data_IF_012233599161
#
_entry.id   IF_012233599161
#
_cell.length_a   1.000
_cell.length_b   1.000
_cell.length_c   1.000
_cell.angle_alpha   90.00
_cell.angle_beta   90.00
_cell.angle_gamma   90.00
#
_symmetry.space_group_name_H-M   'P 1'
#
loop_
_entity.id
_entity.type
_entity.pdbx_description
1 polymer ?
#
# COMPACT_ATOMS: atom_id res chain seq x y z
N UNK A 1 -43.29 -39.10 5.87
CA UNK A 1 -42.43 -38.02 6.49
C UNK A 1 -40.85 -38.72 5.96
N UNK A 2 -40.31 -37.60 4.83
CA UNK A 2 -38.74 -37.82 4.94
C UNK A 2 -37.83 -38.08 6.00
N UNK A 3 -36.68 -37.88 5.68
CA UNK A 3 -35.45 -38.43 7.05
C UNK A 3 -35.72 -37.07 8.14
N UNK A 4 -36.42 -36.64 8.03
CA UNK A 4 -36.87 -35.82 9.57
C UNK A 4 -38.11 -36.40 10.30
N UNK A 5 -38.49 -37.17 9.76
CA UNK A 5 -39.50 -37.91 10.19
C UNK A 5 -39.71 -38.60 12.45
N UNK A 6 -38.14 -39.08 12.90
CA UNK A 6 -38.42 -38.69 13.81
C UNK A 6 -37.85 -37.73 14.64
N UNK A 7 -37.26 -36.91 14.75
CA UNK A 7 -36.96 -35.15 14.90
C UNK A 7 -38.12 -34.77 15.23
N UNK A 8 -39.16 -34.73 14.25
CA UNK A 8 -40.38 -34.49 14.02
C UNK A 8 -41.21 -35.28 15.75
N UNK A 9 -41.25 -36.22 15.31
CA UNK A 9 -41.81 -36.94 16.53
C UNK A 9 -41.10 -36.70 17.99
N UNK A 10 -40.08 -36.36 18.33
CA UNK A 10 -39.36 -36.50 19.22
C UNK A 10 -39.85 -34.49 19.84
N UNK A 11 -39.41 -34.17 18.72
CA UNK A 11 -40.34 -32.31 18.71
C UNK A 11 -41.73 -32.07 19.54
N UNK A 12 -42.16 -33.20 19.06
CA UNK A 12 -43.85 -32.98 19.53
C UNK A 12 -44.41 -34.01 20.75
N UNK A 13 -43.19 -34.92 21.12
CA UNK A 13 -43.45 -35.41 22.38
C UNK A 13 -42.44 -34.23 23.72
N UNK A 14 -42.13 -32.91 23.18
CA UNK A 14 -41.08 -32.05 24.11
C UNK A 14 -42.27 -31.54 24.49
N UNK A 15 -42.14 -30.89 26.26
CA UNK A 15 -42.97 -30.00 26.70
C UNK A 15 -42.81 -28.46 25.73
N UNK A 16 -44.10 -27.52 26.29
CA UNK A 16 -43.71 -26.20 25.17
C UNK A 16 -42.51 -25.67 25.62
N UNK A 17 -41.74 -25.34 26.15
CA UNK A 17 -40.79 -24.56 26.82
C UNK A 17 -39.76 -25.13 26.42
N UNK A 18 -39.30 -26.51 26.23
CA UNK A 18 -38.13 -27.04 25.56
C UNK A 18 -38.66 -26.88 24.19
N UNK A 19 -39.52 -27.16 23.73
CA UNK A 19 -39.71 -27.42 22.23
C UNK A 19 -39.35 -25.35 21.52
N UNK A 20 -39.99 -24.96 22.19
CA UNK A 20 -39.42 -22.66 22.10
C UNK A 20 -38.17 -22.76 22.51
N UNK A 21 -37.29 -23.45 22.93
CA UNK A 21 -35.78 -23.55 23.38
C UNK A 21 -35.12 -23.84 22.15
N UNK A 22 -35.41 -25.42 21.71
CA UNK A 22 -34.84 -25.68 20.45
C UNK A 22 -35.21 -25.17 19.28
N UNK A 23 -36.56 -24.51 19.14
CA UNK A 23 -37.13 -24.05 17.91
C UNK A 23 -35.65 -22.59 17.88
N UNK A 24 -35.11 -21.94 19.30
CA UNK A 24 -34.76 -20.83 18.81
C UNK A 24 -33.29 -21.38 18.82
N UNK A 25 -32.59 -22.48 19.13
CA UNK A 25 -31.35 -23.16 18.82
C UNK A 25 -31.07 -23.68 17.07
N UNK A 26 -32.45 -24.36 16.96
CA UNK A 26 -33.01 -24.47 15.11
C UNK A 26 -32.64 -23.45 14.56
N UNK A 27 -33.38 -22.21 15.03
CA UNK A 27 -32.87 -20.75 14.42
C UNK A 27 -31.62 -20.26 14.33
N UNK A 28 -30.85 -20.30 15.78
CA UNK A 28 -29.56 -19.88 15.11
C UNK A 28 -28.80 -20.80 14.80
N UNK A 29 -28.88 -21.67 14.81
CA UNK A 29 -28.31 -22.80 13.42
C UNK A 29 -28.63 -22.29 12.39
N UNK A 30 -29.45 -21.96 11.65
CA UNK A 30 -30.10 -21.39 10.35
C UNK A 30 -29.44 -19.68 10.04
N UNK A 31 -29.48 -19.35 11.36
CA UNK A 31 -28.98 -18.06 11.13
C UNK A 31 -27.13 -17.83 10.78
N UNK A 32 -26.35 -19.12 11.61
CA UNK A 32 -24.87 -19.56 11.65
C UNK A 32 -24.96 -20.38 10.05
N UNK A 33 -25.52 -21.30 9.73
CA UNK A 33 -25.71 -21.43 8.52
C UNK A 33 -25.59 -20.23 7.05
N UNK A 34 -26.31 -19.55 7.37
CA UNK A 34 -27.34 -19.00 6.55
C UNK A 34 -25.88 -17.70 6.56
N UNK A 35 -25.34 -16.99 7.55
CA UNK A 35 -23.95 -16.22 7.66
C UNK A 35 -22.77 -17.02 6.82
N UNK A 36 -23.03 -18.31 7.18
CA UNK A 36 -21.77 -19.11 6.10
C UNK A 36 -22.15 -19.33 4.75
N UNK A 37 -23.12 -19.74 4.39
CA UNK A 37 -23.69 -19.36 2.87
C UNK A 37 -23.87 -17.89 2.22
N UNK A 38 -23.95 -16.59 2.62
CA UNK A 38 -23.82 -15.78 2.22
C UNK A 38 -22.37 -14.74 2.32
N UNK A 39 -21.36 -15.38 2.44
CA UNK A 39 -19.84 -15.54 2.45
C UNK A 39 -19.78 -16.97 1.00
N UNK A 40 -20.21 -17.05 0.76
CA UNK A 40 -20.01 -18.06 -0.64
C UNK A 40 -20.64 -17.35 -1.86
N UNK A 41 -20.59 -16.58 -2.08
CA UNK A 41 -21.56 -15.95 -3.17
C UNK A 41 -20.96 -15.10 -4.35
N UNK A 42 -20.01 -15.36 -5.23
CA UNK A 42 -19.04 -14.13 -6.19
C UNK A 42 -17.54 -14.01 -5.93
N UNK A 43 -17.33 -14.10 -6.89
CA UNK A 43 -16.00 -13.66 -7.10
C UNK A 43 -15.75 -12.03 -6.74
N UNK A 44 -15.43 -11.51 -5.91
CA UNK A 44 -15.11 -10.03 -5.43
C UNK A 44 -14.67 -9.31 -6.47
N UNK A 45 -14.83 -8.45 -7.05
CA UNK A 45 -14.85 -7.49 -7.92
C UNK A 45 -14.15 -6.09 -7.57
N UNK A 46 -13.23 -6.02 -7.47
CA UNK A 46 -13.00 -4.20 -7.03
C UNK A 46 -13.98 -3.11 -7.87
N UNK A 47 -14.07 -2.36 -7.36
CA UNK A 47 -15.67 -1.46 -7.91
C UNK A 47 -14.33 -0.18 -8.33
N UNK A 48 -14.82 0.51 -9.65
CA UNK A 48 -14.30 1.53 -9.92
C UNK A 48 -13.76 2.66 -8.83
N UNK A 49 -14.57 2.69 -8.48
CA UNK A 49 -14.15 3.87 -7.16
C UNK A 49 -13.31 3.63 -6.14
N UNK A 50 -13.07 2.40 -5.98
CA UNK A 50 -11.76 1.97 -5.30
C UNK A 50 -10.70 1.45 -5.45
N UNK A 51 -10.79 1.32 -6.93
CA UNK A 51 -9.75 0.87 -8.36
C UNK A 51 -8.82 2.67 -8.19
N UNK A 52 -9.54 3.55 -8.21
CA UNK A 52 -9.24 4.84 -9.08
C UNK A 52 -8.46 5.66 -7.61
N UNK A 53 -9.36 5.07 -6.06
CA UNK A 53 -8.84 5.06 -5.25
C UNK A 53 -7.55 4.57 -4.78
N UNK A 54 -6.91 3.67 -5.19
CA UNK A 54 -5.96 2.98 -5.43
C UNK A 54 -5.24 3.32 -5.74
N UNK A 55 -5.07 4.00 -6.86
CA UNK A 55 -3.89 4.81 -8.14
C UNK A 55 -3.80 5.75 -7.39
N UNK A 56 -4.71 6.74 -7.03
CA UNK A 56 -4.18 7.76 -6.24
C UNK A 56 -3.20 8.00 -4.71
N UNK A 57 -3.77 6.28 -4.08
CA UNK A 57 -2.71 5.83 -2.63
C UNK A 57 -1.77 5.56 -3.59
N UNK A 58 -1.31 5.04 -4.45
CA UNK A 58 -0.42 4.30 -4.82
C UNK A 58 0.97 5.39 -5.11
N UNK A 59 0.07 6.25 -6.18
CA UNK A 59 1.23 7.48 -6.37
C UNK A 59 1.83 8.13 -5.08
N UNK A 60 0.44 8.59 -4.21
CA UNK A 60 1.23 9.50 -2.89
C UNK A 60 2.28 8.13 -2.33
N UNK A 61 1.96 7.11 -2.32
CA UNK A 61 2.78 6.24 -1.46
C UNK A 61 4.46 6.01 -2.27
N UNK A 62 4.25 6.08 -3.51
CA UNK A 62 5.46 5.87 -4.53
C UNK A 62 6.42 7.22 -4.55
N UNK A 63 5.75 8.15 -4.36
CA UNK A 63 5.93 9.88 -4.34
C UNK A 63 6.42 10.16 -2.64
N UNK A 64 6.55 9.43 -1.68
CA UNK A 64 6.31 9.61 -0.65
C UNK A 64 7.99 10.14 -0.55
N UNK A 65 8.18 11.29 0.30
CA UNK A 65 10.06 11.44 0.74
C UNK A 65 10.13 10.22 1.86
N UNK A 66 9.33 10.09 2.56
CA UNK A 66 9.34 9.30 3.73
C UNK A 66 9.49 8.10 3.19
N UNK A 67 8.98 7.27 2.16
CA UNK A 67 9.40 5.82 1.93
C UNK A 67 10.71 5.28 2.12
N UNK A 68 10.88 4.38 2.86
CA UNK A 68 11.82 3.38 2.93
C UNK A 68 12.53 2.55 1.60
N UNK A 69 11.86 2.33 0.71
CA UNK A 69 12.08 1.17 -0.41
C UNK A 69 11.14 1.58 -1.51
N UNK A 70 11.09 0.54 -2.42
CA UNK A 70 10.61 0.71 -3.49
C UNK A 70 10.17 -0.61 -3.90
N UNK A 71 10.70 -1.74 -3.80
CA UNK A 71 10.42 -3.39 -3.60
C UNK A 71 10.08 -4.37 -2.47
N UNK A 72 9.62 -5.37 -3.09
CA UNK A 72 9.31 -5.99 -1.15
C UNK A 72 7.91 -5.89 -0.75
N UNK A 73 7.82 -6.18 0.25
CA UNK A 73 6.31 -6.57 0.81
C UNK A 73 5.71 -5.18 1.13
N UNK A 74 6.69 -4.79 2.01
CA UNK A 74 6.53 -3.48 2.94
C UNK A 74 5.58 -2.59 1.89
N UNK A 75 5.55 -2.63 0.89
CA UNK A 75 5.01 -1.27 -0.01
C UNK A 75 3.95 -1.80 -0.46
N UNK A 76 2.97 -2.77 -0.77
CA UNK A 76 1.48 -2.71 -0.40
C UNK A 76 1.20 -3.05 0.25
N UNK A 77 1.85 -3.52 1.83
CA UNK A 77 1.41 -2.94 3.03
C UNK A 77 1.02 -1.85 3.60
N UNK A 78 2.41 -0.65 2.87
CA UNK A 78 1.41 0.48 3.37
C UNK A 78 0.67 1.11 2.58
N UNK A 79 0.53 0.84 0.89
CA UNK A 79 -0.82 1.08 0.52
C UNK A 79 -2.42 0.60 1.24
N UNK A 80 -2.31 -0.63 1.39
CA UNK A 80 -3.25 -1.55 2.04
C UNK A 80 -3.04 -0.64 3.77
N UNK A 81 -2.24 -0.01 4.11
CA UNK A 81 -2.69 0.68 5.75
C UNK A 81 -3.13 2.24 5.32
N UNK A 82 -2.50 2.85 4.40
CA UNK A 82 -3.59 4.12 4.08
C UNK A 82 -5.11 3.46 3.22
N UNK A 83 -5.07 2.63 2.73
CA UNK A 83 -6.32 2.51 2.70
C UNK A 83 -7.64 2.17 3.66
N UNK A 84 -7.18 1.37 4.78
CA UNK A 84 -7.62 1.31 5.91
C UNK A 84 -7.43 2.62 6.71
N UNK A 85 -7.04 3.48 6.54
CA UNK A 85 -7.11 4.22 7.43
C UNK A 85 -7.80 5.58 7.09
N UNK A 86 -7.52 5.83 5.42
CA UNK A 86 -8.85 6.56 4.90
C UNK A 86 -9.80 6.06 4.64
N UNK A 87 -10.53 4.88 4.39
CA UNK A 87 -11.61 4.04 4.95
C UNK A 87 -12.51 4.49 3.76
N UNK A 88 -12.07 5.09 2.64
CA UNK A 88 -12.85 5.67 1.67
C UNK A 88 -13.30 4.93 0.50
N UNK A 89 -14.74 3.99 0.70
CA UNK A 89 -15.37 3.05 -0.79
C UNK A 89 -14.41 1.77 -0.59
N UNK A 90 -14.07 1.29 0.82
CA UNK A 90 -13.91 0.15 1.25
C UNK A 90 -14.56 -0.72 1.27
N UNK A 91 -14.95 -1.85 1.10
CA UNK A 91 -15.59 -3.16 1.40
C UNK A 91 -15.47 -2.96 3.02
N UNK A 92 -16.94 -2.94 3.64
CA UNK A 92 -17.03 -3.56 5.05
C UNK A 92 -15.71 -4.96 5.64
N UNK A 93 -16.24 -5.65 4.78
CA UNK A 93 -15.47 -6.65 4.79
C UNK A 93 -14.08 -7.33 4.28
N UNK A 94 -13.33 -6.06 4.52
CA UNK A 94 -11.96 -6.12 3.68
C UNK A 94 -11.20 -6.76 4.92
N UNK A 95 -11.48 -7.00 6.01
CA UNK A 95 -10.29 -7.67 6.81
C UNK A 95 -10.79 -9.20 7.66
N UNK A 96 -12.50 -9.21 7.50
CA UNK A 96 -12.72 -10.39 7.42
C UNK A 96 -13.15 -11.85 6.73
N UNK A 97 -12.91 -11.04 5.32
CA UNK A 97 -13.77 -12.27 4.26
C UNK A 97 -12.03 -11.91 3.18
N UNK A 98 -11.34 -13.28 3.30
CA UNK A 98 -10.35 -13.56 2.53
C UNK A 98 -10.12 -13.27 1.12
N UNK A 99 -11.28 -13.33 0.36
CA UNK A 99 -11.60 -12.91 -0.89
C UNK A 99 -11.72 -11.87 -1.28
N UNK A 100 -12.18 -10.83 -0.53
CA UNK A 100 -12.23 -9.66 -0.48
C UNK A 100 -10.27 -9.21 -0.34
N UNK A 101 -10.06 -9.39 0.70
CA UNK A 101 -8.59 -9.22 1.14
C UNK A 101 -7.60 -8.98 -0.16
N UNK A 102 -7.71 -10.56 -0.49
CA UNK A 102 -7.00 -11.20 -1.65
C UNK A 102 -6.95 -10.29 -3.42
N UNK A 103 -8.62 -10.20 -3.25
CA UNK A 103 -8.47 -9.59 -4.15
C UNK A 103 -8.28 -8.09 -4.66
N UNK A 104 -8.21 -6.84 -3.79
CA UNK A 104 -7.69 -5.81 -2.61
C UNK A 104 -6.55 -5.68 -3.22
N UNK A 105 -5.50 -6.54 -2.59
CA UNK A 105 -3.84 -6.84 -2.80
C UNK A 105 -3.44 -7.17 -3.99
N UNK A 106 -3.91 -7.80 -4.95
CA UNK A 106 -4.08 -8.11 -6.15
C UNK A 106 -3.47 -6.71 -6.68
N UNK A 107 -4.55 -6.07 -7.12
CA UNK A 107 -5.20 -4.99 -7.34
C UNK A 107 -4.43 -4.07 -7.01
N UNK A 108 -4.05 -3.79 -5.92
CA UNK A 108 -2.83 -2.69 -5.14
C UNK A 108 -1.34 -3.09 -6.10
N UNK A 109 -1.08 -4.79 -5.62
CA UNK A 109 0.02 -5.20 -6.19
C UNK A 109 0.40 -4.59 -7.99
N UNK A 110 -0.76 -5.01 -8.56
CA UNK A 110 -0.42 -4.80 -9.81
C UNK A 110 -0.23 -3.09 -10.31
N UNK A 111 -1.20 -1.96 -9.16
CA UNK A 111 -0.80 -0.66 -9.20
C UNK A 111 0.23 -0.14 -9.26
N UNK A 112 0.74 -1.04 -8.29
CA UNK A 112 2.29 -0.32 -8.03
C UNK A 112 3.39 -0.89 -9.15
N UNK A 113 3.07 -2.01 -9.51
CA UNK A 113 3.45 -2.61 -10.96
C UNK A 113 4.02 -1.73 -11.92
N UNK A 114 2.31 -1.08 -12.54
CA UNK A 114 1.80 0.32 -13.56
C UNK A 114 3.15 1.73 -13.25
N UNK A 115 2.68 1.72 -11.65
CA UNK A 115 3.02 3.24 -11.58
C UNK A 115 4.63 3.40 -11.43
N UNK A 116 4.88 2.80 -11.27
CA UNK A 116 6.47 2.48 -10.71
C UNK A 116 6.77 2.01 -12.69
N UNK A 117 6.73 1.29 -13.38
CA UNK A 117 6.82 1.60 -14.61
C UNK A 117 6.77 3.30 -15.14
N UNK A 118 5.29 3.69 -14.73
CA UNK A 118 5.09 5.01 -15.73
C UNK A 118 6.27 5.80 -14.82
N UNK A 119 6.35 6.17 -13.46
CA UNK A 119 7.49 6.63 -12.88
C UNK A 119 9.03 6.80 -13.79
N UNK A 120 9.48 5.43 -13.75
CA UNK A 120 10.59 4.86 -14.39
C UNK A 120 10.91 5.31 -15.83
N UNK A 121 9.53 5.34 -16.46
CA UNK A 121 9.50 5.84 -17.99
C UNK A 121 9.52 7.69 -18.00
N UNK A 122 8.66 8.42 -17.07
CA UNK A 122 8.97 9.80 -17.14
C UNK A 122 10.54 10.78 -16.95
N UNK A 123 11.11 8.96 -15.55
CA UNK A 123 12.62 9.53 -15.19
C UNK A 123 13.64 9.41 -16.55
N UNK A 124 13.18 8.67 -17.44
CA UNK A 124 13.84 8.21 -18.42
C UNK A 124 14.01 9.18 -19.70
N UNK A 125 12.49 9.95 -20.20
CA UNK A 125 12.23 10.64 -20.52
C UNK A 125 12.56 12.05 -20.25
N UNK A 126 12.52 12.67 -19.05
CA UNK A 126 13.21 13.78 -18.62
C UNK A 126 14.42 14.10 -19.00
N UNK A 127 15.43 12.81 -18.53
CA UNK A 127 16.82 13.29 -19.24
C UNK A 127 16.75 13.44 -20.15
N UNK A 128 16.48 12.59 -21.64
CA UNK A 128 16.71 13.03 -22.75
C UNK A 128 16.14 14.27 -22.98
N UNK A 129 14.77 14.93 -23.08
CA UNK A 129 14.10 16.27 -23.08
C UNK A 129 15.29 17.55 -22.21
N UNK A 130 16.03 16.87 -21.03
CA UNK A 130 16.78 18.23 -20.68
C UNK A 130 15.27 18.45 -19.52
N UNK A 131 14.41 18.07 -18.85
CA UNK A 131 13.49 18.61 -18.55
C UNK A 131 13.43 18.73 -16.60
N UNK A 132 13.61 20.02 -16.16
CA UNK A 132 14.01 20.26 -14.79
C UNK A 132 13.25 19.36 -13.70
N UNK A 133 13.43 19.12 -12.98
CA UNK A 133 13.17 18.39 -12.09
C UNK A 133 11.34 18.75 -11.57
N UNK A 134 10.86 20.21 -11.30
CA UNK A 134 9.73 20.47 -11.08
C UNK A 134 8.92 20.39 -12.37
N UNK A 135 9.28 20.43 -13.30
CA UNK A 135 7.94 19.61 -14.23
C UNK A 135 8.39 18.31 -14.19
N UNK A 136 9.28 17.77 -14.36
CA UNK A 136 9.13 16.21 -14.11
C UNK A 136 7.97 15.67 -12.86
N UNK A 137 8.16 16.50 -11.79
CA UNK A 137 7.57 16.19 -10.48
C UNK A 137 5.53 16.78 -10.49
N UNK A 138 5.97 17.61 -11.66
CA UNK A 138 4.44 18.20 -11.70
C UNK A 138 3.94 17.58 -12.92
N UNK A 139 4.62 16.78 -13.99
CA UNK A 139 4.00 15.93 -14.69
C UNK A 139 3.70 14.82 -14.00
N UNK A 140 4.31 14.53 -12.96
CA UNK A 140 4.12 13.17 -12.14
C UNK A 140 2.95 13.15 -11.28
N UNK A 141 2.38 14.33 -11.06
CA UNK A 141 1.04 14.97 -10.21
C UNK A 141 -0.17 14.87 -10.72
N UNK A 142 0.09 15.56 -11.53
CA UNK A 142 -0.91 16.43 -12.24
C UNK A 142 -2.50 15.74 -12.41
N UNK A 143 -2.60 14.25 -12.64
CA UNK A 143 -3.80 13.68 -12.05
C UNK A 143 -4.18 12.72 -10.59
N UNK A 144 -3.24 13.33 -9.79
CA UNK A 144 -3.59 12.88 -8.71
C UNK A 144 -3.68 13.79 -7.62
N UNK A 145 -3.86 13.67 -6.49
CA UNK A 145 -3.65 14.80 -5.25
C UNK A 145 -2.87 15.17 -4.44
N UNK A 146 -1.50 14.50 -4.86
CA UNK A 146 -0.32 15.43 -4.48
C UNK A 146 0.18 16.59 -5.19
N UNK A 147 0.91 17.61 -4.19
CA UNK A 147 1.44 18.41 -4.45
C UNK A 147 3.09 18.60 -4.75
N UNK A 148 3.57 19.04 -5.41
CA UNK A 148 5.14 18.89 -5.61
C UNK A 148 6.06 19.69 -4.90
N UNK A 149 6.60 19.31 -3.82
CA UNK A 149 7.06 20.12 -2.57
C UNK A 149 8.27 19.54 -2.71
N UNK A 150 9.49 20.31 -2.23
CA UNK A 150 11.09 20.31 -2.36
C UNK A 150 11.06 19.04 -1.57
N UNK A 151 10.65 18.45 -1.05
CA UNK A 151 11.47 16.85 -0.96
C UNK A 151 10.72 16.02 -2.09
N UNK A 152 9.65 16.23 -2.53
CA UNK A 152 9.63 15.21 -3.43
C UNK A 152 10.02 15.39 -4.55
N UNK A 153 10.63 16.63 -4.91
CA UNK A 153 11.89 17.04 -6.17
C UNK A 153 13.04 16.33 -5.82
N UNK A 154 13.38 16.62 -4.72
CA UNK A 154 15.06 16.00 -4.22
C UNK A 154 14.98 14.48 -4.35
N UNK A 155 13.62 13.58 -3.61
CA UNK A 155 13.17 12.23 -4.37
C UNK A 155 13.66 12.24 -5.57
N UNK A 156 12.67 12.68 -6.54
CA UNK A 156 12.81 12.53 -7.83
C UNK A 156 14.24 12.76 -8.51
N UNK A 157 15.14 13.30 -8.00
CA UNK A 157 16.68 13.79 -8.43
C UNK A 157 17.48 12.76 -8.03
N UNK A 158 17.00 11.96 -6.91
CA UNK A 158 17.59 10.47 -6.32
C UNK A 158 17.62 9.69 -7.29
N UNK A 159 16.36 9.17 -7.94
CA UNK A 159 15.78 8.48 -8.77
C UNK A 159 16.38 8.84 -10.23
N UNK A 160 16.55 9.95 -10.39
CA UNK A 160 17.17 10.15 -11.88
C UNK A 160 18.34 10.26 -11.48
N UNK A 161 19.60 10.44 -10.91
CA UNK A 161 20.61 10.24 -10.38
C UNK A 161 21.07 8.69 -10.50
N UNK A 162 20.26 7.82 -9.82
CA UNK A 162 20.39 5.91 -10.18
C UNK A 162 20.06 5.57 -11.72
N UNK A 163 18.76 6.32 -12.17
CA UNK A 163 18.83 5.94 -13.36
C UNK A 163 19.87 6.49 -14.45
N UNK A 164 20.59 7.25 -14.46
CA UNK A 164 21.50 7.99 -15.19
C UNK A 164 23.02 7.12 -14.45
N UNK A 165 23.37 6.25 -13.55
CA UNK A 165 24.50 5.55 -13.98
C UNK A 165 24.22 4.31 -14.88
N UNK A 166 25.78 4.64 -15.30
CA UNK A 166 25.93 2.98 -16.39
C UNK A 166 25.41 1.99 -16.06
N UNK A 167 24.79 0.90 -16.25
CA UNK A 167 24.24 -0.36 -16.11
C UNK A 167 22.86 -0.43 -14.98
N UNK A 168 22.70 0.65 -14.27
CA UNK A 168 21.72 0.88 -13.20
C UNK A 168 20.27 1.30 -13.77
N UNK A 169 20.31 1.69 -15.03
CA UNK A 169 18.46 2.13 -15.94
C UNK A 169 17.89 0.43 -16.30
N UNK A 170 18.42 -0.52 -16.28
CA UNK A 170 17.66 -1.73 -16.67
C UNK A 170 16.77 -2.40 -15.38
N UNK A 171 16.41 -3.95 -16.13
CA UNK A 171 15.49 -4.51 -15.13
C UNK A 171 15.67 -4.05 -13.88
N UNK A 172 16.82 -4.39 -13.10
CA UNK A 172 16.99 -4.34 -11.42
C UNK A 172 16.96 -2.81 -11.10
N UNK A 173 16.92 -1.91 -11.80
CA UNK A 173 16.67 -0.33 -11.79
C UNK A 173 16.35 -0.51 -10.20
N UNK A 174 15.16 -0.64 -9.63
CA UNK A 174 14.30 -0.57 -8.31
C UNK A 174 15.09 -1.01 -7.25
N UNK A 175 15.96 -2.28 -7.69
CA UNK A 175 16.65 -2.69 -6.55
C UNK A 175 17.95 -1.75 -6.22
N UNK A 176 18.28 -1.00 -7.56
CA UNK A 176 19.43 -0.40 -7.16
C UNK A 176 19.22 1.26 -6.84
N UNK A 177 18.09 1.46 -6.82
CA UNK A 177 17.58 2.29 -5.86
C UNK A 177 17.20 2.23 -4.63
N UNK A 178 16.59 0.96 -3.93
CA UNK A 178 16.77 0.64 -2.96
C UNK A 178 18.01 0.70 -2.19
N UNK A 179 19.20 -0.27 -2.85
CA UNK A 179 20.68 -0.19 -2.58
C UNK A 179 21.57 1.22 -2.20
N UNK A 180 20.88 2.20 -3.12
CA UNK A 180 21.00 3.55 -2.70
C UNK A 180 20.52 4.10 -1.96
N UNK A 181 19.54 3.88 -1.62
CA UNK A 181 18.21 4.66 -0.51
C UNK A 181 19.10 3.85 0.84
N UNK A 182 19.14 2.73 0.83
CA UNK A 182 19.73 2.58 2.48
C UNK A 182 21.16 2.63 2.31
N UNK A 183 22.23 2.77 1.20
CA UNK A 183 23.93 3.63 2.04
C UNK A 183 23.43 4.79 1.88
N UNK A 184 22.28 5.83 2.01
CA UNK A 184 22.21 6.77 2.21
C UNK A 184 21.54 6.93 3.90
N UNK A 185 20.63 5.75 4.53
CA UNK A 185 20.56 5.48 5.24
C UNK A 185 21.73 5.41 6.19
N UNK A 186 22.69 4.61 6.57
CA UNK A 186 23.17 3.83 7.28
C UNK A 186 24.47 5.11 7.07
N UNK A 187 24.81 5.45 5.87
CA UNK A 187 25.66 6.71 6.03
C UNK A 187 24.94 7.86 6.72
N UNK A 188 24.33 8.30 6.80
CA UNK A 188 23.31 8.73 7.54
C UNK A 188 23.19 8.83 9.32
N UNK A 189 23.43 7.12 9.42
CA UNK A 189 23.20 6.10 11.23
C UNK A 189 21.81 6.57 11.17
N UNK A 190 21.28 6.98 10.66
CA UNK A 190 19.31 6.74 10.88
C UNK A 190 18.98 8.61 11.17
N UNK A 191 20.18 9.15 11.15
CA UNK A 191 19.30 10.67 11.31
C UNK A 191 19.02 11.47 10.15
N UNK A 192 17.53 11.95 10.47
CA UNK A 192 16.41 12.39 9.38
C UNK A 192 17.56 13.84 9.02
N UNK A 193 17.67 14.12 9.13
CA UNK A 193 18.48 15.70 8.90
C UNK A 193 19.45 14.97 8.38
N UNK A 194 20.65 14.75 8.44
CA UNK A 194 21.79 13.73 8.05
C UNK A 194 21.17 13.17 6.40
N UNK A 195 19.85 12.57 6.52
CA UNK A 195 19.25 12.19 5.21
C UNK A 195 19.00 12.83 4.48
N UNK A 196 17.83 14.14 5.05
CA UNK A 196 17.24 15.41 4.18
C UNK A 196 18.88 16.47 3.87
N UNK A 197 19.82 16.66 4.04
CA UNK A 197 21.28 17.02 3.76
C UNK A 197 21.33 15.99 2.59
N UNK A 198 21.85 14.73 2.28
CA UNK A 198 21.78 14.25 1.29
C UNK A 198 21.01 14.38 0.18
N UNK A 199 19.94 14.24 0.52
CA UNK A 199 18.66 14.52 -0.36
C UNK A 199 18.87 15.43 -1.43
N UNK A 200 19.05 16.88 -0.47
CA UNK A 200 18.97 18.10 -0.67
C UNK A 200 20.52 18.45 -1.56
N UNK A 201 21.79 17.87 -1.11
CA UNK A 201 22.70 17.92 -2.17
C UNK A 201 22.03 17.35 -3.47
N UNK A 202 21.67 16.27 -3.79
CA UNK A 202 21.69 15.68 -4.87
C UNK A 202 20.59 16.32 -5.46
N UNK A 203 19.47 17.27 -4.94
CA UNK A 203 18.76 17.98 -5.85
C UNK A 203 19.65 19.17 -6.57
N UNK A 204 20.25 19.69 -5.63
CA UNK A 204 21.30 20.75 -6.07
C UNK A 204 22.17 20.38 -7.37
N UNK A 205 22.65 18.69 -7.35
CA UNK A 205 23.42 18.59 -8.07
C UNK A 205 22.03 18.33 -9.54
N UNK A 206 21.38 17.67 -9.55
CA UNK A 206 20.33 17.44 -10.39
C UNK A 206 19.99 18.96 -11.05
N UNK A 207 19.59 19.88 -10.55
CA UNK A 207 19.38 21.42 -10.99
C UNK A 207 20.59 21.94 -11.55
N UNK A 208 21.99 21.22 -11.42
CA UNK A 208 22.84 21.75 -12.29
C UNK A 208 23.18 20.66 -13.82
N UNK A 209 22.60 19.90 -13.60
CA UNK A 209 22.71 19.20 -14.66
C UNK A 209 21.78 19.36 -15.60
N UNK A 210 20.57 19.32 -15.59
CA UNK A 210 18.97 19.31 -15.65
C UNK A 210 18.19 21.25 -15.99
N UNK A 211 19.11 21.96 -15.05
CA UNK A 211 17.80 23.21 -14.57
C UNK A 211 18.26 24.23 -15.48
N UNK A 212 18.60 24.21 -16.76
CA UNK A 212 19.50 24.92 -17.53
C UNK A 212 17.75 25.63 -18.56
N UNK A 213 16.97 24.96 -18.59
CA UNK A 213 15.55 25.73 -19.59
C UNK A 213 14.89 26.46 -19.55
N UNK A 214 14.69 26.17 -18.28
CA UNK A 214 13.08 27.05 -17.58
C UNK A 214 13.28 27.02 -15.87
N UNK A 215 13.73 27.88 -15.40
CA UNK A 215 13.30 27.94 -13.94
C UNK A 215 12.63 28.13 -13.56
N UNK A 216 11.62 27.30 -13.66
CA UNK A 216 10.44 26.93 -13.10
C UNK A 216 10.74 26.77 -11.33
N UNK A 217 10.75 27.37 -10.90
CA UNK A 217 10.85 27.80 -9.08
C UNK A 217 9.95 26.73 -8.33
N UNK A 218 10.39 26.48 -7.43
CA UNK A 218 9.66 25.32 -7.04
C UNK A 218 8.87 26.80 -5.87
N UNK A 219 7.50 27.09 -5.69
CA UNK A 219 7.28 28.02 -4.68
C UNK A 219 7.73 27.56 -3.17
N UNK A 220 8.22 28.59 -2.37
CA UNK A 220 8.88 28.59 -1.69
C UNK A 220 8.15 28.15 -0.52
N UNK A 221 6.77 28.08 -0.44
CA UNK A 221 5.62 27.77 0.61
C UNK A 221 4.87 26.96 0.14
N UNK A 222 5.72 25.77 -0.69
CA UNK A 222 4.96 24.63 -0.98
C UNK A 222 5.41 23.22 -0.32
N UNK A 223 4.46 23.40 1.12
CA UNK A 223 4.19 22.28 1.84
C UNK A 223 2.97 21.33 1.44
N UNK A 224 3.03 19.83 2.15
CA UNK A 224 2.21 18.94 1.15
C UNK A 224 0.92 19.01 1.87
N UNK A 225 0.17 18.84 1.16
CA UNK A 225 -1.42 19.43 1.23
C UNK A 225 -1.93 18.62 2.75
N UNK A 226 -2.93 18.53 3.62
CA UNK A 226 -3.32 18.00 4.43
C UNK A 226 -3.41 16.54 4.37
N UNK A 227 -3.94 15.79 3.18
CA UNK A 227 -4.54 14.31 2.17
C UNK A 227 -2.99 13.83 2.25
N UNK A 228 -1.70 14.45 1.65
CA UNK A 228 -0.35 14.21 0.83
C UNK A 228 -0.10 13.85 2.95
N UNK A 229 -0.30 14.80 4.04
CA UNK A 229 0.46 14.58 5.12
C UNK A 229 0.24 13.20 5.74
N UNK A 230 -1.36 13.25 5.92
CA UNK A 230 -1.70 12.34 6.50
C UNK A 230 -1.12 10.20 5.42
N UNK A 231 -1.06 10.89 4.25
CA UNK A 231 -0.44 9.44 3.51
C UNK A 231 0.90 9.13 4.27
N UNK A 232 1.89 10.14 4.17
CA UNK A 232 2.95 10.55 5.16
C UNK A 232 3.46 10.22 6.53
N UNK A 233 1.76 10.38 7.29
CA UNK A 233 2.24 9.80 8.78
C UNK A 233 2.34 8.70 8.59
N UNK A 234 1.42 7.94 8.10
CA UNK A 234 0.46 6.60 7.88
C UNK A 234 1.81 5.52 7.23
N UNK A 235 2.25 6.03 6.36
CA UNK A 235 4.25 5.62 6.28
C UNK A 235 4.84 5.62 6.99
N UNK A 236 5.26 6.54 7.71
CA UNK A 236 6.17 6.70 8.93
C UNK A 236 5.89 5.77 10.27
N UNK A 237 4.31 5.43 10.36
CA UNK A 237 4.01 4.93 11.73
C UNK A 237 3.59 3.47 11.14
N UNK A 238 3.92 3.21 10.01
CA UNK A 238 3.99 1.68 9.98
C UNK A 238 5.12 1.09 9.41
N UNK A 239 6.68 1.35 10.14
CA UNK A 239 7.68 1.46 10.35
C UNK A 239 7.73 0.74 11.31
N UNK A 240 6.84 1.32 12.75
CA UNK A 240 7.39 1.14 14.27
C UNK A 240 6.36 -0.41 14.95
N UNK A 241 6.19 -1.11 13.98
CA UNK A 241 5.64 -2.39 14.44
C UNK A 241 6.34 -3.73 14.29
N UNK A 242 6.89 -4.09 15.32
CA UNK A 242 7.67 -5.29 15.55
C UNK A 242 6.86 -6.29 15.46
N UNK A 243 6.70 -7.32 14.67
CA UNK A 243 5.65 -8.65 14.45
C UNK A 243 6.05 -9.38 15.37
N UNK A 244 5.67 -8.96 17.27
CA UNK A 244 5.47 -10.17 17.93
C UNK A 244 4.10 -11.17 17.44
N UNK A 245 4.56 -12.44 18.08
CA UNK A 245 3.69 -13.41 17.21
C UNK A 245 4.77 -14.92 16.91
N UNK A 246 4.86 -14.99 18.39
CA UNK A 246 5.63 -16.36 18.44
C UNK A 246 5.06 -17.28 18.57
N UNK A 247 5.14 -18.59 18.01
CA UNK A 247 4.61 -19.47 18.01
C UNK A 247 5.92 -21.17 18.74
N UNK A 248 5.84 -21.07 19.93
CA UNK A 248 6.67 -21.97 20.75
C UNK A 248 5.92 -23.27 20.53
N UNK A 249 6.47 -23.98 19.96
CA UNK A 249 6.25 -25.70 20.02
C UNK A 249 7.32 -26.34 20.41
N UNK A 250 7.14 -26.12 22.20
CA UNK A 250 7.67 -27.22 22.53
C UNK A 250 7.19 -28.67 22.69
N UNK A 251 7.69 -30.21 22.07
CA UNK A 251 7.41 -30.98 22.96
C UNK A 251 5.97 -31.97 23.45
N UNK A 252 6.20 -32.71 22.73
CA UNK A 252 5.96 -34.07 23.70
C UNK A 252 5.98 -35.27 22.78
N UNK A 253 6.78 -36.72 23.21
CA UNK A 253 7.42 -37.61 22.64
C UNK A 253 6.53 -38.77 22.15
N UNK A 254 7.20 -39.62 21.58
CA UNK A 254 6.59 -41.35 21.30
C UNK A 254 7.36 -42.27 20.85
N UNK A 255 8.50 -42.80 21.76
CA UNK A 255 8.84 -44.20 21.28
C UNK A 255 8.18 -45.08 20.38
N UNK A 256 8.58 -45.72 18.98
CA UNK A 256 9.19 -47.14 19.05
C UNK A 256 9.75 -47.45 17.80
#
# INVERSE_FOLDING_TARGET
LGPYGRELESFATEDPANRTLLLYAKLLSVEQKISKIAVSSGSFTVSKALSDNIKNYTHAVLLSPKLSTYKGEIIWKRVMAVIKHLNVNVPDNLESDRHVYKAVKEAVTLELTQTRSKIKKAIASSRTTNQSVYELANGLVESTQCVVTVALCARLALLRKVHAEKDKSGPKYWDHVDEYLKMVRTVAEGSEEKIQQALSTMLAQDRSIYGTKSQSTIPSDSSPNEWQTTVDDVISTSATTPADGSTQDDEADGDD
#
